data_IF_830938181636
#
_entry.id   IF_830938181636
#
_cell.length_a   1.000
_cell.length_b   1.000
_cell.length_c   1.000
_cell.angle_alpha   90.00
_cell.angle_beta   90.00
_cell.angle_gamma   90.00
#
_symmetry.space_group_name_H-M   'P 1'
#
loop_
_entity.id
_entity.type
_entity.pdbx_description
1 polymer ?
#
# COMPACT_ATOMS: atom_id res chain seq x y z
N UNK A 1 -1.89 11.71 18.59
CA UNK A 1 -2.77 10.96 18.19
C UNK A 1 -2.23 9.99 17.32
N UNK A 2 -1.69 8.45 17.55
CA UNK A 2 -1.30 8.24 16.71
C UNK A 2 -1.93 7.97 15.17
N UNK A 3 -1.69 8.60 13.94
CA UNK A 3 -2.30 8.77 12.50
C UNK A 3 -2.74 7.49 12.41
N UNK A 4 -3.67 6.87 12.41
CA UNK A 4 -4.15 5.46 12.65
C UNK A 4 -5.38 5.87 10.88
N UNK A 5 -5.66 7.11 10.86
CA UNK A 5 -7.03 7.38 9.79
C UNK A 5 -5.94 8.48 8.96
N UNK A 6 -6.61 8.87 7.97
CA UNK A 6 -6.11 9.93 6.53
C UNK A 6 -7.04 10.78 7.22
N UNK A 7 -5.69 12.18 7.06
CA UNK A 7 -6.91 13.85 7.30
C UNK A 7 -8.51 13.62 7.14
N UNK A 8 -8.33 13.38 5.95
CA UNK A 8 -9.82 13.69 5.65
C UNK A 8 -11.19 12.71 6.27
N UNK A 9 -10.49 10.82 6.45
CA UNK A 9 -11.68 10.76 7.92
C UNK A 9 -11.32 11.20 8.75
N UNK A 10 -10.73 11.94 9.82
CA UNK A 10 -10.77 12.43 10.83
C UNK A 10 -11.61 13.64 10.68
N UNK A 11 -11.21 14.71 9.63
CA UNK A 11 -11.98 15.90 9.42
C UNK A 11 -13.33 15.61 9.20
N UNK A 12 -13.68 14.05 8.32
CA UNK A 12 -15.09 14.12 8.20
C UNK A 12 -15.83 13.15 9.67
N UNK A 13 -15.33 12.84 10.53
CA UNK A 13 -15.33 12.87 11.90
C UNK A 13 -16.14 13.55 12.84
N UNK A 14 -15.42 14.62 12.57
CA UNK A 14 -15.56 16.40 13.37
C UNK A 14 -16.73 16.86 12.84
N UNK A 15 -17.92 16.95 14.13
CA UNK A 15 -18.98 17.33 14.11
C UNK A 15 -20.22 16.58 13.79
N UNK A 16 -19.67 14.72 13.82
CA UNK A 16 -20.75 13.97 13.34
C UNK A 16 -21.66 13.49 14.86
N UNK A 17 -22.90 13.22 14.68
CA UNK A 17 -23.66 12.62 15.78
C UNK A 17 -23.45 11.00 16.17
N UNK A 18 -23.66 10.98 17.25
CA UNK A 18 -23.87 9.38 16.96
C UNK A 18 -24.91 8.58 16.34
N UNK A 19 -25.22 7.82 15.67
CA UNK A 19 -25.71 7.29 14.73
C UNK A 19 -25.87 7.75 13.25
N UNK A 20 -24.90 8.87 12.89
CA UNK A 20 -24.67 9.29 11.65
C UNK A 20 -23.72 8.95 11.16
N UNK A 21 -23.77 8.68 9.52
CA UNK A 21 -23.02 7.64 8.46
C UNK A 21 -22.45 9.11 7.76
N UNK A 22 -21.52 9.04 7.35
CA UNK A 22 -20.93 9.49 6.35
C UNK A 22 -19.77 8.72 5.09
N UNK A 23 -20.06 8.98 4.23
CA UNK A 23 -19.29 8.61 3.04
C UNK A 23 -18.08 9.23 2.58
N UNK A 24 -16.42 8.84 2.60
CA UNK A 24 -15.62 9.76 2.55
C UNK A 24 -14.84 9.27 1.70
N UNK A 25 -14.83 9.81 0.31
CA UNK A 25 -13.63 9.21 -0.85
C UNK A 25 -12.29 10.20 -0.59
N UNK A 26 -11.41 9.40 -0.70
CA UNK A 26 -9.88 9.55 -0.82
C UNK A 26 -9.32 10.05 -2.01
N UNK A 27 -8.86 10.14 -3.11
CA UNK A 27 -8.13 10.25 -4.09
C UNK A 27 -7.12 9.53 -3.73
N UNK A 28 -6.66 8.31 -4.76
CA UNK A 28 -5.03 7.46 -4.57
C UNK A 28 -4.07 8.32 -4.19
N UNK A 29 -3.67 9.58 -4.99
CA UNK A 29 -2.49 10.61 -4.30
C UNK A 29 -2.69 11.03 -2.86
N UNK A 30 -3.35 11.04 -2.13
CA UNK A 30 -3.73 11.33 -1.12
C UNK A 30 -4.01 10.55 -0.03
N UNK A 31 -3.87 9.28 -0.38
CA UNK A 31 -4.29 7.71 -0.03
C UNK A 31 -2.62 7.01 0.32
N UNK A 32 -2.61 6.27 -0.78
CA UNK A 32 -1.46 5.39 -1.07
C UNK A 32 -0.25 5.83 -1.93
N UNK A 33 -0.85 7.00 -2.64
CA UNK A 33 0.21 7.61 -4.07
C UNK A 33 -0.65 7.08 -5.14
N UNK A 34 -0.05 7.69 -6.28
CA UNK A 34 -0.37 7.36 -7.29
C UNK A 34 0.11 5.72 -7.52
N UNK A 35 0.28 5.41 -8.97
CA UNK A 35 0.76 3.60 -9.05
C UNK A 35 1.81 4.71 -9.72
N UNK A 36 3.37 3.92 -10.00
CA UNK A 36 4.53 4.53 -9.88
C UNK A 36 5.14 3.61 -10.95
N UNK A 37 5.05 3.64 -12.38
CA UNK A 37 6.15 2.35 -13.16
C UNK A 37 6.86 2.38 -13.18
N UNK A 38 7.99 3.35 -12.94
CA UNK A 38 8.99 3.21 -11.96
C UNK A 38 9.73 2.57 -10.42
N UNK A 39 8.55 2.31 -10.53
CA UNK A 39 8.53 1.34 -8.87
C UNK A 39 8.37 -0.22 -9.21
N UNK A 40 8.58 -0.60 -10.56
CA UNK A 40 7.92 -1.51 -10.93
C UNK A 40 9.29 -1.59 -11.60
N UNK A 41 10.30 -2.76 -10.99
CA UNK A 41 11.83 -3.06 -11.59
C UNK A 41 12.04 -5.03 -11.87
N UNK A 42 13.33 -5.04 -12.48
CA UNK A 42 13.70 -6.69 -12.78
C UNK A 42 14.77 -6.29 -12.14
N UNK A 43 15.15 -7.77 -11.04
CA UNK A 43 15.77 -8.19 -10.27
C UNK A 43 16.09 -9.44 -11.02
N UNK A 44 17.60 -9.64 -10.58
CA UNK A 44 18.74 -10.98 -10.85
C UNK A 44 17.85 -12.19 -9.86
N UNK A 45 17.66 -13.49 -10.04
CA UNK A 45 17.28 -14.42 -9.52
C UNK A 45 18.47 -14.67 -8.24
N UNK A 46 19.59 -14.49 -8.51
CA UNK A 46 20.73 -14.45 -7.74
C UNK A 46 20.88 -13.60 -6.75
N UNK A 47 20.17 -12.46 -6.68
CA UNK A 47 19.77 -11.26 -5.75
C UNK A 47 19.13 -11.64 -4.39
N UNK A 48 18.21 -12.95 -4.60
CA UNK A 48 17.37 -13.22 -3.93
C UNK A 48 18.39 -14.14 -2.66
N UNK A 49 18.57 -14.23 -1.40
CA UNK A 49 18.64 -14.45 -0.51
C UNK A 49 17.93 -16.01 -0.39
N UNK A 50 18.80 -16.78 -0.30
CA UNK A 50 18.24 -17.96 0.20
C UNK A 50 17.59 -19.35 -0.99
N UNK A 51 17.35 -20.21 -0.24
CA UNK A 51 16.41 -21.10 -1.53
C UNK A 51 14.90 -20.65 -1.66
N UNK A 52 14.74 -19.55 -1.78
CA UNK A 52 13.63 -18.72 -2.16
C UNK A 52 13.27 -19.31 -3.46
N UNK A 53 12.18 -19.91 -3.85
CA UNK A 53 11.08 -19.92 -5.17
C UNK A 53 10.08 -18.93 -5.11
N UNK A 54 10.55 -18.01 -5.33
CA UNK A 54 9.98 -16.94 -6.20
C UNK A 54 8.67 -17.27 -7.00
N UNK A 55 7.26 -16.78 -6.44
CA UNK A 55 6.18 -17.05 -7.21
C UNK A 55 5.40 -15.58 -7.50
N UNK A 56 4.39 -15.54 -8.35
CA UNK A 56 4.04 -14.87 -9.02
C UNK A 56 2.80 -14.42 -7.88
N UNK A 57 3.11 -13.53 -6.96
CA UNK A 57 2.15 -12.53 -6.21
C UNK A 57 2.68 -13.06 -4.66
N UNK A 58 3.73 -13.19 -4.90
CA UNK A 58 4.62 -13.86 -3.17
C UNK A 58 5.55 -12.26 -2.76
N UNK A 59 5.11 -11.70 -2.18
CA UNK A 59 5.91 -10.35 -1.34
C UNK A 59 7.21 -10.88 -0.81
N UNK A 60 7.98 -10.05 -0.93
CA UNK A 60 9.21 -10.48 -0.19
C UNK A 60 9.88 -8.57 -0.10
N UNK A 61 11.05 -9.16 0.97
CA UNK A 61 11.71 -7.98 1.63
C UNK A 61 12.55 -7.46 0.50
N UNK A 62 13.23 -6.48 0.21
CA UNK A 62 14.25 -6.23 -0.60
C UNK A 62 15.06 -4.72 0.61
N UNK A 63 16.52 -4.95 0.08
CA UNK A 63 17.18 -3.69 0.73
C UNK A 63 17.25 -2.50 0.05
N UNK A 64 16.83 -1.51 0.68
CA UNK A 64 16.58 -0.34 -0.59
C UNK A 64 18.07 0.23 -0.11
N UNK A 65 18.33 1.67 -1.56
CA UNK A 65 18.77 2.18 -1.12
C UNK A 65 19.67 3.25 0.11
N UNK A 66 18.53 3.04 1.15
CA UNK A 66 19.12 3.74 2.59
C UNK A 66 19.18 2.22 4.04
N UNK A 67 19.73 1.32 2.79
CA UNK A 67 19.58 -0.01 4.14
C UNK A 67 18.17 -0.16 4.79
N UNK A 68 17.10 0.32 5.02
CA UNK A 68 15.46 0.37 4.71
C UNK A 68 15.22 -0.65 3.83
N UNK A 69 14.47 -1.60 4.70
CA UNK A 69 13.56 -3.27 4.47
C UNK A 69 12.44 -1.82 3.57
N UNK A 70 12.33 -2.73 1.67
CA UNK A 70 11.27 -2.41 0.47
C UNK A 70 10.56 -3.41 0.58
N UNK A 71 9.11 -3.74 0.78
CA UNK A 71 8.51 -4.76 0.54
C UNK A 71 7.82 -4.92 -0.47
N UNK A 72 8.14 -5.56 -1.29
CA UNK A 72 7.84 -5.94 -3.39
C UNK A 72 7.30 -7.10 -3.25
N UNK A 73 5.92 -7.00 -4.55
CA UNK A 73 5.35 -7.69 -4.58
C UNK A 73 6.31 -8.74 -6.18
N UNK A 74 6.10 -9.45 -6.12
CA UNK A 74 6.63 -10.54 -7.10
C UNK A 74 5.72 -10.41 -8.84
N UNK A 75 5.68 -9.50 -9.66
CA UNK A 75 4.71 -9.46 -10.60
C UNK A 75 5.07 -10.48 -11.76
N UNK A 76 6.09 -10.78 -12.29
CA UNK A 76 6.60 -11.34 -13.15
C UNK A 76 8.30 -12.78 -12.71
N UNK A 77 7.49 -13.83 -13.22
CA UNK A 77 8.69 -14.81 -12.56
C UNK A 77 9.11 -15.48 -14.15
N UNK A 78 10.97 -14.95 -14.56
CA UNK A 78 11.80 -15.45 -15.73
C UNK A 78 12.37 -16.71 -15.07
N UNK A 79 13.20 -16.91 -15.97
CA UNK A 79 14.19 -18.17 -15.82
C UNK A 79 15.09 -17.37 -15.12
N UNK A 80 15.72 -16.46 -16.03
CA UNK A 80 16.94 -15.34 -15.03
C UNK A 80 16.55 -14.02 -14.30
N UNK A 81 15.43 -13.55 -14.77
CA UNK A 81 15.10 -11.87 -13.56
C UNK A 81 13.78 -12.47 -13.30
N UNK A 82 13.38 -11.25 -12.15
CA UNK A 82 11.87 -11.40 -11.24
C UNK A 82 11.96 -10.02 -11.72
N UNK A 83 10.51 -9.63 -12.03
CA UNK A 83 10.26 -8.50 -11.89
C UNK A 83 9.22 -8.09 -10.72
N UNK A 84 9.53 -7.23 -9.71
CA UNK A 84 9.01 -6.68 -8.65
C UNK A 84 8.10 -5.52 -8.81
N UNK A 85 7.37 -5.25 -8.22
CA UNK A 85 6.31 -4.18 -7.78
C UNK A 85 6.66 -3.73 -6.57
N UNK A 86 6.99 -2.03 -6.41
CA UNK A 86 7.24 -1.94 -5.14
C UNK A 86 6.21 -0.59 -4.49
N UNK A 87 4.96 -0.66 -5.64
CA UNK A 87 3.90 0.04 -5.07
C UNK A 87 3.31 -0.07 -4.22
N UNK A 88 2.83 0.34 -2.97
CA UNK A 88 2.16 -0.20 -2.39
C UNK A 88 0.61 -0.78 -2.75
N UNK A 89 0.08 -2.25 -2.22
CA UNK A 89 -0.62 -2.75 -2.82
C UNK A 89 -2.42 -1.60 -3.33
N UNK A 90 -2.55 -0.65 -3.15
CA UNK A 90 -3.78 0.31 -3.34
C UNK A 90 -3.10 1.41 -3.86
N UNK A 91 -1.95 1.36 -4.35
CA UNK A 91 -1.40 2.87 -5.04
C UNK A 91 -2.43 2.76 -6.34
N UNK A 92 -2.51 3.70 -6.96
CA UNK A 92 -3.43 4.25 -7.99
C UNK A 92 -5.02 4.17 -8.07
N UNK A 93 -5.40 3.82 -6.36
CA UNK A 93 -7.09 3.40 -6.33
C UNK A 93 -7.06 4.56 -5.14
N UNK A 94 -8.32 5.14 -5.64
CA UNK A 94 -9.46 5.75 -5.07
C UNK A 94 -10.09 5.14 -3.99
N UNK A 95 -9.55 5.85 -2.05
CA UNK A 95 -10.13 4.95 -1.09
C UNK A 95 -11.29 5.52 -0.73
N UNK A 96 -12.57 4.64 -0.57
CA UNK A 96 -13.76 5.26 -0.40
C UNK A 96 -13.87 4.22 1.03
N UNK A 97 -14.44 5.40 2.10
CA UNK A 97 -14.56 5.04 3.64
C UNK A 97 -16.12 5.11 3.69
N UNK A 98 -16.90 4.00 4.14
CA UNK A 98 -18.17 4.11 5.04
C UNK A 98 -18.16 4.22 6.44
N UNK A 99 -18.31 5.60 7.07
CA UNK A 99 -18.04 5.45 8.66
C UNK A 99 -19.52 5.75 8.54
N UNK A 100 -19.58 5.02 10.20
CA UNK A 100 -20.76 4.93 10.92
C UNK A 100 -20.48 5.57 12.29
N UNK A 101 -20.68 6.59 13.27
CA UNK A 101 -20.10 7.20 14.52
C UNK A 101 -20.95 6.34 15.36
N UNK A 102 -20.66 5.18 16.11
CA UNK A 102 -21.55 4.52 17.02
C UNK A 102 -21.79 5.41 18.49
N UNK A 103 -21.03 5.70 18.94
CA UNK A 103 -21.18 6.73 20.54
C UNK A 103 -19.72 7.42 20.64
N UNK A 104 -19.96 7.99 21.26
CA UNK A 104 -18.77 9.27 21.76
C UNK A 104 -18.48 8.77 23.44
N UNK A 105 -17.50 8.42 23.76
CA UNK A 105 -17.21 7.89 25.42
C UNK A 105 -16.59 9.68 26.19
#
# INVERSE_FOLDING_TARGET
GAEEFFSQVEEALVGMAPGEKKTVTIPALDAFGEYDEEEVFSISREQLTGDIVPEIGMELELTGDDDEPVEVTVVEVTDETLTVDANHPLAGEDITYEIELMEIL
#
